data_IF_098788639409
#
_entry.id   IF_098788639409
#
_cell.length_a   1.000
_cell.length_b   1.000
_cell.length_c   1.000
_cell.angle_alpha   90.00
_cell.angle_beta   90.00
_cell.angle_gamma   90.00
#
_symmetry.space_group_name_H-M   'P 1'
#
loop_
_entity.id
_entity.type
_entity.pdbx_description
1 polymer ?
#
# COMPACT_ATOMS: atom_id res chain seq x y z
N UNK A 1 9.12 6.99 -14.43
CA UNK A 1 9.30 6.25 -13.00
C UNK A 1 10.00 4.75 -13.39
N UNK A 2 9.21 3.65 -13.89
CA UNK A 2 9.46 2.44 -13.94
C UNK A 2 8.95 2.16 -15.87
N UNK A 3 9.54 1.88 -16.46
CA UNK A 3 9.66 1.28 -18.16
C UNK A 3 9.66 0.24 -18.17
N UNK A 4 8.77 -0.64 -18.77
CA UNK A 4 8.92 -2.25 -19.02
C UNK A 4 8.71 -2.21 -20.65
N UNK A 5 9.31 -3.16 -21.54
CA UNK A 5 9.86 -3.08 -22.62
C UNK A 5 9.50 -4.96 -22.96
N UNK A 6 8.52 -5.32 -23.76
CA UNK A 6 8.73 -6.44 -24.34
C UNK A 6 9.12 -8.12 -23.17
N UNK A 7 9.31 -7.45 -21.43
CA UNK A 7 9.48 -8.21 -20.51
C UNK A 7 8.97 -9.70 -20.69
N UNK A 8 10.32 -10.94 -21.02
CA UNK A 8 9.69 -12.02 -20.70
C UNK A 8 10.55 -12.60 -19.58
N UNK A 9 9.92 -13.58 -18.71
CA UNK A 9 10.26 -14.28 -17.96
C UNK A 9 10.00 -16.19 -17.73
N UNK A 10 10.84 -16.69 -17.60
CA UNK A 10 10.75 -18.13 -17.62
C UNK A 10 11.09 -19.09 -16.50
N UNK A 11 10.61 -19.59 -15.71
CA UNK A 11 11.50 -20.57 -15.17
C UNK A 11 11.47 -22.09 -15.48
N UNK A 12 12.57 -22.34 -15.88
CA UNK A 12 12.88 -23.64 -16.36
C UNK A 12 12.11 -23.08 -18.03
N UNK A 13 11.29 -24.37 -18.63
CA UNK A 13 10.84 -24.14 -19.91
C UNK A 13 9.32 -23.12 -19.84
N UNK A 14 8.56 -22.81 -18.40
CA UNK A 14 7.52 -22.52 -18.60
C UNK A 14 7.58 -21.20 -18.26
N UNK A 15 7.21 -20.04 -19.67
CA UNK A 15 7.42 -18.46 -19.88
C UNK A 15 5.79 -18.54 -18.05
N UNK A 16 6.25 -17.29 -17.25
CA UNK A 16 5.34 -16.96 -16.17
C UNK A 16 5.69 -15.76 -16.69
N UNK A 17 6.04 -14.70 -17.29
CA UNK A 17 5.67 -12.93 -17.57
C UNK A 17 6.29 -13.16 -19.65
N UNK A 18 5.29 -12.96 -20.18
CA UNK A 18 5.14 -13.23 -22.04
C UNK A 18 5.08 -11.29 -22.55
N UNK A 19 5.73 -10.97 -22.52
CA UNK A 19 6.03 -9.73 -23.71
C UNK A 19 5.37 -8.58 -22.85
N UNK A 20 5.74 -8.31 -21.66
CA UNK A 20 5.21 -7.38 -20.85
C UNK A 20 5.30 -6.33 -21.32
N UNK A 21 4.43 -4.81 -21.54
CA UNK A 21 4.75 -3.58 -22.11
C UNK A 21 4.17 -2.65 -20.84
N UNK A 22 4.86 -2.28 -19.95
CA UNK A 22 3.96 -1.27 -18.93
C UNK A 22 4.94 0.19 -18.28
N UNK A 23 4.38 0.89 -18.50
CA UNK A 23 5.16 2.26 -17.90
C UNK A 23 4.17 2.59 -16.56
N UNK A 24 4.92 2.80 -15.56
CA UNK A 24 4.58 3.70 -14.19
C UNK A 24 5.03 4.96 -14.21
N UNK A 25 4.34 5.66 -14.01
CA UNK A 25 5.15 7.52 -14.06
C UNK A 25 4.75 7.59 -12.20
N UNK A 26 5.35 9.07 -12.44
CA UNK A 26 5.11 9.75 -11.41
C UNK A 26 3.61 9.81 -10.53
N UNK A 27 2.89 9.52 -10.11
CA UNK A 27 2.29 9.78 -8.73
C UNK A 27 0.93 8.65 -9.46
N UNK A 28 1.30 7.72 -10.17
CA UNK A 28 0.80 6.25 -10.69
C UNK A 28 0.46 6.00 -9.59
N UNK A 29 -0.66 5.45 -8.98
CA UNK A 29 -1.13 4.59 -8.23
C UNK A 29 -2.07 3.41 -8.60
N UNK A 30 -1.57 2.29 -8.82
CA UNK A 30 -1.89 1.18 -9.38
C UNK A 30 -1.92 0.20 -8.82
N UNK A 31 -3.41 -0.49 -9.01
CA UNK A 31 -3.80 -1.84 -8.74
C UNK A 31 -3.19 -2.76 -9.73
N UNK A 32 -2.62 -3.72 -9.60
CA UNK A 32 -2.20 -5.12 -9.94
C UNK A 32 -3.12 -6.47 -10.02
N UNK A 33 -4.33 -6.18 -10.56
CA UNK A 33 -5.11 -7.21 -10.53
C UNK A 33 -4.65 -8.80 -11.26
N UNK A 34 -5.57 -9.89 -11.30
CA UNK A 34 -5.59 -10.70 -11.93
C UNK A 34 -5.84 -12.02 -10.78
N UNK A 35 -5.77 -13.20 -11.66
CA UNK A 35 -5.70 -14.91 -10.67
C UNK A 35 -4.56 -15.22 -10.35
N UNK A 36 -4.51 -16.38 -9.12
CA UNK A 36 -3.28 -16.88 -8.49
C UNK A 36 -2.44 -17.44 -9.95
N UNK A 37 -1.61 -17.33 -9.80
CA UNK A 37 -0.26 -17.71 -11.29
C UNK A 37 -0.36 -16.48 -12.16
N UNK A 38 -0.79 -15.43 -12.56
CA UNK A 38 -1.00 -14.26 -13.43
C UNK A 38 0.65 -13.93 -13.59
N UNK A 39 1.13 -14.06 -12.33
CA UNK A 39 2.62 -13.74 -12.75
C UNK A 39 3.03 -12.05 -11.86
N UNK A 40 1.96 -11.78 -11.68
CA UNK A 40 1.98 -10.61 -10.67
C UNK A 40 3.17 -10.02 -9.62
N UNK A 41 3.31 -11.35 -8.84
CA UNK A 41 4.71 -11.25 -7.84
C UNK A 41 6.06 -11.34 -8.41
N UNK A 42 5.60 -12.13 -9.78
CA UNK A 42 6.60 -12.30 -10.82
C UNK A 42 7.72 -11.28 -11.15
N UNK A 43 6.21 -10.09 -11.38
CA UNK A 43 6.37 -8.55 -12.28
C UNK A 43 7.16 -8.69 -11.03
N UNK A 44 6.91 -8.07 -10.35
CA UNK A 44 7.42 -6.76 -9.21
C UNK A 44 8.68 -7.55 -8.46
N UNK A 45 8.82 -9.00 -7.97
CA UNK A 45 10.28 -9.15 -8.11
C UNK A 45 11.07 -9.01 -9.27
N UNK A 46 10.79 -8.80 -10.31
CA UNK A 46 11.83 -8.63 -11.50
C UNK A 46 11.95 -6.86 -11.43
N UNK A 47 10.83 -6.11 -11.42
CA UNK A 47 11.35 -4.55 -10.80
C UNK A 47 12.70 -4.40 -9.94
N UNK A 48 11.95 -5.26 -9.08
CA UNK A 48 12.71 -5.40 -7.62
C UNK A 48 14.35 -6.27 -8.43
N UNK A 49 14.29 -6.33 -9.39
CA UNK A 49 16.09 -7.12 -9.59
C UNK A 49 16.18 -8.12 -9.23
N UNK A 50 15.38 -8.59 -8.96
CA UNK A 50 15.69 -10.27 -8.01
C UNK A 50 15.68 -11.18 -8.57
N UNK A 51 15.07 -11.24 -10.45
CA UNK A 51 15.38 -12.15 -10.98
C UNK A 51 16.12 -11.89 -12.67
N UNK A 52 16.63 -12.76 -13.52
CA UNK A 52 16.96 -12.75 -14.84
C UNK A 52 16.10 -12.39 -15.64
N UNK A 53 15.65 -11.57 -16.72
CA UNK A 53 14.55 -11.42 -17.85
C UNK A 53 15.27 -11.09 -19.21
N UNK A 54 14.34 -11.07 -19.91
CA UNK A 54 14.42 -11.43 -21.67
C UNK A 54 13.69 -9.69 -21.81
N UNK A 55 14.27 -8.70 -22.33
CA UNK A 55 13.64 -7.25 -22.32
C UNK A 55 14.16 -6.41 -22.09
N UNK A 56 13.28 -5.59 -21.66
CA UNK A 56 13.90 -4.19 -20.93
C UNK A 56 13.10 -3.62 -19.68
N UNK A 57 13.74 -3.39 -18.70
CA UNK A 57 13.37 -3.27 -17.16
C UNK A 57 13.92 -2.23 -17.22
N UNK A 58 13.26 -0.53 -16.71
CA UNK A 58 14.11 0.54 -16.36
C UNK A 58 13.51 1.25 -14.95
N UNK A 59 13.82 1.02 -13.60
CA UNK A 59 13.71 1.72 -12.23
C UNK A 59 14.19 3.08 -12.32
N UNK A 60 13.67 4.54 -12.58
CA UNK A 60 14.47 5.93 -12.58
C UNK A 60 15.16 5.74 -13.45
N UNK A 61 15.22 5.02 -14.26
CA UNK A 61 16.17 5.15 -16.04
C UNK A 61 17.22 4.41 -15.75
N UNK A 62 17.26 3.40 -14.83
CA UNK A 62 18.42 2.54 -14.43
C UNK A 62 18.02 1.13 -14.98
N UNK A 63 19.13 0.39 -14.92
CA UNK A 63 18.71 -1.01 -15.06
C UNK A 63 19.04 -1.48 -13.51
N UNK A 64 17.34 -2.48 -12.98
CA UNK A 64 17.15 -2.51 -11.97
C UNK A 64 18.17 -3.69 -11.15
N UNK A 65 18.83 -4.49 -12.11
CA UNK A 65 19.55 -5.84 -11.42
C UNK A 65 21.14 -5.17 -11.42
N UNK A 66 21.62 -3.85 -12.43
CA UNK A 66 22.88 -3.83 -12.62
C UNK A 66 23.38 -2.40 -10.97
N UNK A 67 22.02 -1.71 -10.91
CA UNK A 67 21.95 -0.55 -9.67
C UNK A 67 21.22 -0.68 -8.65
N UNK A 68 20.90 -1.90 -8.36
CA UNK A 68 20.04 -2.29 -7.33
C UNK A 68 20.21 -1.67 -5.83
N UNK A 69 21.27 -1.41 -5.61
CA UNK A 69 20.97 -0.74 -4.31
C UNK A 69 20.52 0.46 -4.29
N UNK A 70 20.95 1.38 -5.52
CA UNK A 70 20.36 2.69 -5.75
C UNK A 70 18.73 2.87 -5.75
N UNK A 71 18.62 1.72 -6.50
CA UNK A 71 16.85 1.98 -7.19
C UNK A 71 16.01 1.44 -5.27
N UNK A 72 16.63 0.11 -4.66
CA UNK A 72 16.11 -0.42 -3.56
C UNK A 72 16.15 0.78 -2.26
N UNK A 73 17.32 1.87 -2.34
CA UNK A 73 17.37 3.09 -1.55
C UNK A 73 15.63 3.84 -1.74
N UNK A 74 15.04 4.24 -2.72
CA UNK A 74 14.36 4.43 -3.13
C UNK A 74 12.87 3.75 -3.43
N UNK A 75 12.43 2.30 -3.13
CA UNK A 75 11.89 1.70 -3.15
C UNK A 75 11.24 1.37 -1.32
N UNK A 76 9.60 1.55 -0.99
CA UNK A 76 9.56 0.71 -0.44
C UNK A 76 8.70 -0.59 -0.34
N UNK A 77 9.30 -1.77 -0.22
CA UNK A 77 8.69 -3.23 -0.13
C UNK A 77 8.25 -3.74 0.40
N UNK A 78 6.52 -4.17 0.31
CA UNK A 78 6.56 -5.22 1.13
C UNK A 78 5.95 -6.73 0.41
N UNK A 79 6.51 -7.37 0.74
CA UNK A 79 6.20 -8.66 0.24
C UNK A 79 5.31 -9.67 0.79
N UNK A 80 4.31 -10.34 0.17
CA UNK A 80 3.09 -11.25 0.47
C UNK A 80 3.21 -12.47 1.56
N UNK A 81 4.59 -12.76 1.59
CA UNK A 81 5.37 -13.58 2.69
C UNK A 81 6.24 -13.13 3.14
N UNK A 82 5.93 -12.56 5.03
CA UNK A 82 7.31 -12.33 5.74
C UNK A 82 8.53 -12.81 5.55
N UNK A 83 9.70 -12.61 4.70
CA UNK A 83 10.89 -13.18 4.97
C UNK A 83 11.15 -14.23 6.24
N UNK A 84 12.42 -15.01 6.35
CA UNK A 84 12.47 -15.68 7.25
C UNK A 84 13.67 -14.89 7.80
N UNK A 85 13.49 -13.66 8.95
CA UNK A 85 14.69 -12.58 9.29
C UNK A 85 15.33 -13.46 10.43
N UNK A 86 16.56 -13.16 11.09
CA UNK A 86 16.74 -14.25 12.02
C UNK A 86 16.87 -12.68 13.17
N UNK A 87 16.57 -11.58 12.54
CA UNK A 87 16.71 -10.50 14.36
C UNK A 87 16.06 -10.24 15.15
N UNK A 88 16.47 -9.76 15.97
CA UNK A 88 14.74 -9.37 17.21
C UNK A 88 14.73 -8.01 16.26
N UNK A 89 13.24 -7.46 16.75
CA UNK A 89 12.28 -6.37 15.98
C UNK A 89 13.26 -5.13 16.29
N UNK A 90 13.79 -4.81 17.39
CA UNK A 90 15.05 -3.44 17.86
C UNK A 90 15.89 -3.24 16.62
N UNK A 91 16.84 -5.06 16.55
CA UNK A 91 17.56 -4.83 15.60
C UNK A 91 17.43 -4.33 14.02
N UNK A 92 15.94 -5.21 13.46
CA UNK A 92 15.71 -4.98 12.06
C UNK A 92 15.29 -3.85 12.29
N UNK A 93 14.87 -2.41 13.15
CA UNK A 93 14.27 -1.52 12.60
C UNK A 93 15.31 -0.28 12.75
N UNK A 94 16.50 -0.55 13.76
CA UNK A 94 17.94 -0.48 13.48
C UNK A 94 18.34 -0.47 12.19
N UNK A 95 18.82 -1.58 11.76
CA UNK A 95 18.70 -2.21 10.35
C UNK A 95 18.48 -1.27 8.93
N UNK A 96 17.38 -1.47 9.61
CA UNK A 96 16.38 -0.43 8.41
C UNK A 96 16.57 0.92 8.38
N UNK A 97 16.58 1.81 9.42
CA UNK A 97 17.02 3.05 9.05
C UNK A 97 18.54 2.95 8.77
N UNK A 98 19.20 2.40 9.55
CA UNK A 98 20.77 2.63 8.87
C UNK A 98 21.40 2.65 7.56
N UNK A 99 20.38 1.66 6.83
CA UNK A 99 20.70 1.49 5.54
C UNK A 99 20.31 2.49 4.71
N UNK A 100 18.80 3.00 4.98
CA UNK A 100 18.41 4.12 3.55
C UNK A 100 18.70 5.63 4.90
N UNK A 101 18.79 6.56 3.77
CA UNK A 101 18.80 7.85 4.05
C UNK A 101 17.81 8.53 4.51
N UNK A 102 16.90 8.24 4.16
CA UNK A 102 15.13 8.99 4.17
C UNK A 102 14.64 8.41 5.28
N UNK A 103 15.45 7.38 5.79
CA UNK A 103 14.60 6.56 7.73
C UNK A 103 14.88 6.69 8.53
N UNK A 104 14.11 6.88 9.48
CA UNK A 104 14.68 7.35 10.84
C UNK A 104 13.73 5.81 11.95
N UNK A 105 14.52 5.39 13.04
CA UNK A 105 14.11 4.56 14.09
C UNK A 105 12.69 5.53 14.32
N UNK A 106 12.69 6.80 14.63
CA UNK A 106 11.35 7.65 15.25
C UNK A 106 10.28 7.50 13.92
N UNK A 107 10.41 7.81 13.20
CA UNK A 107 9.87 7.28 11.80
C UNK A 107 8.67 5.97 11.41
N UNK A 108 9.66 4.86 12.03
CA UNK A 108 9.31 3.58 11.92
C UNK A 108 8.71 3.60 12.71
N UNK A 109 8.68 3.65 14.35
CA UNK A 109 8.29 3.50 15.44
C UNK A 109 7.00 4.60 14.90
N UNK A 110 6.31 5.40 14.62
CA UNK A 110 5.15 6.38 14.22
C UNK A 110 4.40 5.59 13.43
N UNK A 111 5.36 5.12 12.50
CA UNK A 111 4.08 4.28 11.50
C UNK A 111 3.92 2.75 12.05
N UNK A 112 4.55 2.45 12.68
CA UNK A 112 4.60 0.95 13.66
C UNK A 112 2.76 1.25 14.19
N UNK A 113 3.02 2.69 15.36
CA UNK A 113 2.16 3.00 16.26
C UNK A 113 1.02 2.90 15.68
N UNK A 114 0.42 3.82 14.78
CA UNK A 114 -0.19 4.18 13.66
C UNK A 114 -1.11 3.11 12.98
N UNK A 115 -0.18 1.95 12.91
CA UNK A 115 -0.70 0.64 12.77
C UNK A 115 -1.06 -0.50 13.81
N UNK A 116 -1.31 0.00 15.16
CA UNK A 116 -1.80 -0.69 15.73
C UNK A 116 -0.49 -1.70 16.48
N UNK A 117 0.55 -1.45 16.20
CA UNK A 117 2.17 -2.69 16.73
C UNK A 117 2.51 -1.43 17.66
N UNK A 118 2.87 -1.79 18.80
CA UNK A 118 3.76 -1.41 20.01
C UNK A 118 5.17 -2.15 20.16
N UNK A 119 5.96 -1.79 18.82
CA UNK A 119 7.50 -1.76 18.66
C UNK A 119 7.94 -1.87 20.00
N UNK A 120 7.80 -0.85 21.08
CA UNK A 120 8.46 -0.72 22.11
C UNK A 120 8.56 -1.89 23.06
N UNK A 121 7.15 -3.04 23.33
CA UNK A 121 7.04 -3.95 24.22
C UNK A 121 7.06 -5.05 23.21
N UNK A 122 8.26 -5.09 22.23
CA UNK A 122 8.37 -6.39 21.61
C UNK A 122 9.80 -5.86 20.91
N UNK A 123 10.69 -5.12 21.36
CA UNK A 123 11.88 -4.56 20.87
C UNK A 123 13.19 -6.25 21.04
N UNK A 124 12.58 -6.81 22.30
CA UNK A 124 13.83 -8.02 22.14
C UNK A 124 13.06 -9.33 21.64
N UNK A 125 11.95 -9.32 21.23
CA UNK A 125 11.48 -10.22 20.39
C UNK A 125 11.92 -10.97 19.15
N UNK A 126 12.34 -12.13 18.62
CA UNK A 126 12.21 -12.11 17.48
C UNK A 126 11.30 -12.25 16.60
N UNK A 127 11.80 -11.79 15.06
CA UNK A 127 11.01 -11.12 14.18
C UNK A 127 10.13 -12.76 13.94
N UNK A 128 10.99 -13.65 14.05
CA UNK A 128 10.00 -14.70 13.45
C UNK A 128 8.97 -15.34 14.49
N UNK A 129 9.31 -14.69 15.68
CA UNK A 129 8.34 -15.28 17.12
C UNK A 129 7.27 -14.29 17.19
N UNK A 130 6.85 -13.46 16.15
CA UNK A 130 5.96 -12.22 15.91
C UNK A 130 5.08 -12.92 14.94
N UNK A 131 3.19 -12.53 15.91
CA UNK A 131 1.89 -13.25 15.06
C UNK A 131 2.28 -12.78 13.33
N UNK A 132 1.46 -13.54 12.64
CA UNK A 132 1.75 -12.77 11.04
C UNK A 132 1.32 -11.59 10.60
N UNK A 133 -0.27 -11.48 11.63
CA UNK A 133 -0.44 -10.01 11.85
C UNK A 133 0.24 -8.50 11.96
N UNK A 134 1.15 -9.35 13.08
CA UNK A 134 2.29 -8.22 13.54
C UNK A 134 3.55 -8.23 12.83
N UNK A 135 4.05 -9.51 12.17
CA UNK A 135 5.00 -9.35 11.24
C UNK A 135 4.93 -8.42 9.71
N UNK A 136 3.50 -8.57 9.15
CA UNK A 136 2.75 -7.85 7.97
C UNK A 136 2.94 -6.28 8.53
N UNK A 137 2.16 -5.81 9.93
CA UNK A 137 2.48 -4.55 10.11
C UNK A 137 3.69 -4.06 10.47
N UNK A 138 5.03 -4.80 10.62
CA UNK A 138 6.12 -4.22 11.02
C UNK A 138 6.75 -4.16 9.47
N UNK A 139 6.81 -4.86 8.40
CA UNK A 139 7.36 -4.72 7.40
C UNK A 139 6.41 -3.84 6.52
N UNK A 140 5.19 -3.36 6.78
CA UNK A 140 4.48 -1.87 5.95
C UNK A 140 5.11 -0.46 6.79
N UNK A 141 5.14 -0.75 8.53
CA UNK A 141 5.94 0.36 8.91
C UNK A 141 7.54 0.88 8.53
N UNK A 142 8.33 -0.41 8.47
CA UNK A 142 9.67 -0.37 7.99
C UNK A 142 9.81 0.43 6.06
N UNK A 143 8.89 0.06 5.35
CA UNK A 143 8.18 0.13 3.83
C UNK A 143 8.12 1.37 4.19
N UNK A 144 7.15 2.43 4.92
CA UNK A 144 6.55 3.69 4.80
C UNK A 144 7.76 4.82 5.87
N UNK A 145 7.97 4.26 6.59
CA UNK A 145 9.35 4.74 7.50
C UNK A 145 10.32 5.30 6.79
N UNK A 146 10.36 4.81 5.59
CA UNK A 146 11.73 5.05 4.37
C UNK A 146 11.22 6.12 3.33
N UNK A 147 10.20 6.55 3.47
CA UNK A 147 9.46 8.15 2.79
C UNK A 147 10.10 7.16 1.30
N UNK A 148 9.34 6.22 0.57
CA UNK A 148 9.69 6.10 -0.79
C UNK A 148 9.06 6.87 -1.85
N UNK A 149 9.89 6.46 -2.96
CA UNK A 149 9.22 7.44 -4.19
C UNK A 149 8.71 6.79 -4.74
N UNK A 150 8.85 5.71 -4.92
CA UNK A 150 7.77 4.00 -5.10
C UNK A 150 7.62 3.28 -3.78
N UNK A 151 6.13 2.97 -3.96
CA UNK A 151 6.14 2.03 -2.77
C UNK A 151 5.25 0.35 -3.33
N UNK A 152 5.78 -0.20 -3.30
CA UNK A 152 5.43 -1.15 -3.94
C UNK A 152 4.95 -2.84 -2.59
N UNK A 153 3.96 -3.44 -2.85
CA UNK A 153 3.23 -4.04 -1.95
C UNK A 153 2.34 -5.27 -2.61
N UNK A 154 2.90 -6.34 -2.43
CA UNK A 154 2.45 -7.79 -2.93
C UNK A 154 1.70 -8.31 -1.80
N UNK A 155 -0.12 -8.13 -1.55
CA UNK A 155 -1.11 -8.09 -1.04
C UNK A 155 -0.72 -7.69 0.10
N UNK A 156 -0.68 -6.99 0.46
CA UNK A 156 -0.02 -6.67 2.07
C UNK A 156 -1.09 -6.39 2.98
N UNK A 157 -2.61 -6.53 2.89
CA UNK A 157 -3.45 -7.06 3.17
C UNK A 157 -4.06 -8.16 4.31
N UNK A 158 -3.35 -9.39 3.19
CA UNK A 158 -4.00 -10.67 3.21
C UNK A 158 -3.79 -11.30 4.89
N UNK A 159 -3.03 -10.88 5.74
CA UNK A 159 -2.76 -11.12 6.86
C UNK A 159 -3.14 -10.36 7.72
N UNK A 160 -3.38 -9.32 7.40
CA UNK A 160 -4.29 -8.53 8.58
C UNK A 160 -5.48 -8.77 9.08
N UNK A 161 -5.66 -8.45 10.39
CA UNK A 161 -7.19 -7.96 10.89
C UNK A 161 -8.53 -6.97 10.34
N UNK A 162 -9.38 -6.84 10.22
CA UNK A 162 -10.38 -6.09 10.06
C UNK A 162 -9.50 -4.44 10.19
N UNK A 163 -9.39 -4.46 11.85
CA UNK A 163 -8.80 -2.98 12.26
C UNK A 163 -7.30 -3.05 12.00
N UNK A 164 -6.60 -3.43 11.58
CA UNK A 164 -4.95 -3.23 11.06
C UNK A 164 -5.09 -3.31 9.19
N UNK A 165 -6.07 -3.56 9.29
CA UNK A 165 -6.11 -3.35 7.34
C UNK A 165 -7.05 -1.95 7.24
N UNK A 166 -8.17 -1.71 8.43
CA UNK A 166 -8.20 -0.18 8.21
C UNK A 166 -7.31 0.96 8.21
N UNK A 167 -6.16 0.78 9.37
CA UNK A 167 -5.15 1.51 9.92
C UNK A 167 -3.82 1.36 8.37
N UNK A 168 -3.79 0.07 7.69
CA UNK A 168 -3.10 0.04 6.73
C UNK A 168 -3.83 1.17 5.72
N UNK A 169 -4.93 0.77 5.36
CA UNK A 169 -5.99 1.61 4.15
C UNK A 169 -5.38 3.36 4.50
N UNK A 170 -5.84 2.99 5.92
CA UNK A 170 -5.47 5.36 5.98
C UNK A 170 -3.91 5.34 5.86
N UNK A 171 -3.03 4.46 6.16
CA UNK A 171 -1.62 4.98 6.37
C UNK A 171 -1.42 5.42 4.72
N UNK A 172 -1.84 4.51 3.71
CA UNK A 172 -1.92 4.90 2.44
C UNK A 172 -1.88 5.59 1.64
N UNK A 173 -3.27 6.48 2.65
CA UNK A 173 -4.28 7.76 2.10
C UNK A 173 -3.19 8.57 2.35
N UNK A 174 -2.22 8.65 3.30
CA UNK A 174 -1.16 9.67 4.10
C UNK A 174 -0.30 9.87 3.22
N UNK A 175 -0.03 8.71 2.83
CA UNK A 175 1.14 8.41 1.82
C UNK A 175 1.15 9.20 0.53
N UNK A 176 -0.28 9.01 -0.35
CA UNK A 176 -0.47 9.56 -1.61
C UNK A 176 0.17 10.92 -2.24
N UNK A 177 -0.18 11.52 -1.40
CA UNK A 177 0.26 13.11 -2.22
C UNK A 177 2.27 12.97 -3.15
N UNK A 178 2.72 12.50 -2.07
CA UNK A 178 4.18 11.99 -2.40
C UNK A 178 4.97 10.81 -2.96
N UNK A 179 3.99 9.62 -3.29
CA UNK A 179 4.46 8.59 -3.13
C UNK A 179 3.36 7.62 -4.12
N UNK A 180 4.37 7.47 -5.47
CA UNK A 180 3.93 6.36 -7.01
C UNK A 180 3.76 5.08 -6.12
N UNK A 181 2.33 4.41 -6.25
CA UNK A 181 2.15 2.74 -5.59
C UNK A 181 1.88 2.12 -6.63
N UNK A 182 2.38 0.76 -6.48
CA UNK A 182 1.87 -0.34 -6.89
C UNK A 182 1.56 -1.55 -6.24
N UNK A 183 0.42 -1.30 -5.83
CA UNK A 183 -0.28 -2.47 -5.19
C UNK A 183 -0.93 -3.79 -5.48
N UNK A 184 -0.57 -5.07 -5.32
CA UNK A 184 -1.64 -6.69 -6.26
C UNK A 184 -2.17 -6.66 -5.02
N UNK A 185 -3.72 -6.69 -5.38
CA UNK A 185 -5.10 -7.03 -4.75
C UNK A 185 -5.54 -7.81 -5.36
N UNK A 186 -6.35 -8.66 -4.16
CA UNK A 186 -7.59 -9.69 -4.88
C UNK A 186 -9.05 -8.98 -4.46
N UNK A 187 -8.69 -7.59 -3.52
CA UNK A 187 -9.83 -6.97 -3.04
C UNK A 187 -9.76 -5.75 -3.38
N UNK A 188 -10.25 -5.70 -4.80
CA UNK A 188 -10.00 -3.82 -5.27
C UNK A 188 -11.16 -3.19 -4.73
N UNK A 189 -12.37 -3.68 -4.56
CA UNK A 189 -13.27 -3.01 -3.94
C UNK A 189 -12.73 -2.30 -2.39
N UNK A 190 -11.97 -2.80 -1.59
CA UNK A 190 -11.15 -2.12 -0.83
C UNK A 190 -10.09 -0.83 -0.82
N UNK A 191 -9.56 -1.09 -2.59
CA UNK A 191 -8.70 -0.17 -2.88
C UNK A 191 -8.82 0.84 -3.30
N UNK A 192 -9.92 0.66 -4.45
CA UNK A 192 -10.57 1.62 -5.73
C UNK A 192 -10.60 3.25 -5.11
N UNK A 193 -10.58 3.42 -3.98
CA UNK A 193 -10.60 4.88 -3.38
C UNK A 193 -8.76 5.00 -3.26
N UNK A 194 -8.33 4.77 -3.41
CA UNK A 194 -6.72 4.84 -3.83
C UNK A 194 -6.25 5.15 -4.64
N UNK A 195 -6.28 3.92 -5.96
CA UNK A 195 -5.64 3.82 -6.92
C UNK A 195 -6.03 5.02 -8.28
N UNK A 196 -5.61 5.26 -9.08
CA UNK A 196 -6.03 5.99 -10.21
C UNK A 196 -5.93 5.37 -11.42
N UNK A 197 -5.26 3.83 -11.67
CA UNK A 197 -5.13 2.87 -12.62
C UNK A 197 -5.07 1.20 -12.38
N UNK A 198 -6.02 1.19 -12.75
CA UNK A 198 -6.05 -0.71 -13.10
C UNK A 198 -5.06 -1.28 -13.98
N UNK A 199 -3.94 -2.02 -13.58
CA UNK A 199 -3.97 -3.29 -14.82
C UNK A 199 -3.52 -4.51 -14.52
N UNK A 200 -4.89 -5.11 -15.06
CA UNK A 200 -4.99 -6.65 -15.06
C UNK A 200 -3.72 -7.68 -15.84
N UNK A 201 -3.50 -8.23 -14.79
CA UNK A 201 -3.31 -9.57 -15.58
C UNK A 201 -3.31 -10.79 -15.70
N UNK A 202 -3.19 -11.68 -16.79
CA UNK A 202 -3.17 -12.98 -16.80
C UNK A 202 -2.86 -13.80 -17.89
N UNK A 203 -2.19 -14.98 -17.48
CA UNK A 203 -1.31 -15.85 -18.14
C UNK A 203 0.21 -15.22 -18.31
N UNK A 204 0.45 -13.96 -17.59
CA UNK A 204 1.64 -13.80 -17.94
C UNK A 204 1.79 -12.52 -18.82
N UNK A 205 0.56 -12.13 -19.29
CA UNK A 205 0.35 -10.62 -19.91
C UNK A 205 -0.20 -9.53 -18.87
N UNK A 206 -0.22 -8.98 -19.32
CA UNK A 206 -1.22 -7.30 -19.40
C UNK A 206 -2.09 -7.32 -20.12
N UNK A 207 -3.00 -7.57 -19.81
CA UNK A 207 -4.40 -7.86 -20.78
C UNK A 207 -5.57 -6.83 -20.63
N UNK A 208 -5.43 -5.73 -19.67
CA UNK A 208 -6.08 -4.66 -19.19
C UNK A 208 -5.08 -3.51 -18.53
N UNK A 209 -5.17 -2.12 -19.76
CA UNK A 209 -4.56 -1.35 -18.81
C UNK A 209 -5.25 -0.03 -19.03
N UNK A 210 -5.78 0.53 -17.72
CA UNK A 210 -7.23 1.51 -17.64
C UNK A 210 -6.37 2.89 -16.67
N UNK A 211 -7.20 3.41 -16.89
CA UNK A 211 -6.58 4.77 -16.11
C UNK A 211 -8.27 4.51 -15.14
N UNK A 212 -8.24 4.66 -14.19
CA UNK A 212 -9.61 5.32 -13.62
C UNK A 212 -10.22 6.61 -13.65
N UNK A 213 -11.00 6.85 -14.50
CA UNK A 213 -11.62 8.28 -14.83
C UNK A 213 -12.29 8.73 -13.04
N UNK A 214 -11.55 9.17 -12.29
CA UNK A 214 -12.07 10.21 -11.33
C UNK A 214 -13.25 11.12 -11.17
N UNK A 215 -13.16 11.69 -12.92
CA UNK A 215 -14.37 12.37 -12.79
C UNK A 215 -15.64 11.46 -13.27
N UNK A 216 -15.93 10.44 -13.37
CA UNK A 216 -16.74 10.00 -12.99
C UNK A 216 -17.64 9.70 -12.11
N UNK A 217 -16.97 9.63 -10.68
CA UNK A 217 -17.01 10.15 -9.49
C UNK A 217 -17.57 11.61 -9.34
N UNK A 218 -16.91 12.37 -9.89
CA UNK A 218 -17.30 14.09 -9.57
C UNK A 218 -18.17 14.28 -9.36
N UNK A 219 -19.30 13.99 -9.93
CA UNK A 219 -20.79 14.63 -10.53
C UNK A 219 -21.49 13.34 -9.39
N UNK A 220 -21.43 12.51 -8.79
CA UNK A 220 -22.21 11.52 -8.05
C UNK A 220 -22.14 11.75 -6.53
N UNK A 221 -23.12 11.72 -5.67
CA UNK A 221 -23.03 12.16 -4.26
C UNK A 221 -22.35 10.61 -3.65
N UNK A 222 -21.28 10.56 -3.24
CA UNK A 222 -20.83 9.17 -2.36
C UNK A 222 -21.60 9.03 -1.05
N UNK A 223 -22.30 8.37 -0.57
CA UNK A 223 -22.86 8.09 0.69
C UNK A 223 -21.66 7.66 1.34
N UNK A 224 -21.41 7.77 2.35
CA UNK A 224 -20.59 7.65 3.47
C UNK A 224 -20.78 7.27 4.57
N UNK A 225 -20.42 6.05 5.39
CA UNK A 225 -21.21 5.83 6.78
C UNK A 225 -19.46 5.35 7.57
N UNK A 226 -19.42 6.09 8.38
CA UNK A 226 -18.31 6.43 9.58
C UNK A 226 -18.81 5.67 11.08
N UNK A 227 -17.97 4.51 11.06
CA UNK A 227 -18.27 4.03 13.12
C UNK A 227 -17.03 4.60 13.51
N UNK A 228 -17.20 5.14 15.02
CA UNK A 228 -16.48 5.00 15.73
C UNK A 228 -16.30 4.49 16.80
N UNK A 229 -14.64 4.45 17.24
CA UNK A 229 -14.23 3.41 18.04
C UNK A 229 -14.91 4.07 19.77
N UNK A 230 -14.36 5.31 20.00
CA UNK A 230 -14.80 5.96 20.60
C UNK A 230 -15.20 7.34 20.54
N UNK A 231 -16.23 7.93 22.12
CA UNK A 231 -16.91 9.59 21.83
C UNK A 231 -15.20 10.48 21.19
N UNK A 232 -14.79 10.75 20.35
CA UNK A 232 -13.74 11.83 19.94
C UNK A 232 -13.98 13.08 19.53
N UNK A 233 -14.46 14.11 20.67
CA UNK A 233 -14.80 15.03 19.83
C UNK A 233 -14.30 16.15 18.75
N UNK A 234 -13.42 15.88 18.49
CA UNK A 234 -12.48 16.18 17.40
C UNK A 234 -13.19 15.86 16.07
N UNK A 235 -12.95 14.49 16.28
CA UNK A 235 -13.67 13.57 15.16
C UNK A 235 -14.92 14.19 14.92
N UNK A 236 -15.90 13.85 15.86
CA UNK A 236 -17.13 14.20 15.54
C UNK A 236 -17.45 15.46 14.96
N UNK A 237 -16.55 16.69 15.17
CA UNK A 237 -16.81 17.79 14.58
C UNK A 237 -15.83 18.15 13.40
N UNK A 238 -14.94 17.16 13.31
CA UNK A 238 -14.33 17.07 11.53
C UNK A 238 -15.95 16.32 10.82
N UNK A 239 -16.53 15.47 11.49
CA UNK A 239 -17.55 14.53 10.59
C UNK A 239 -18.61 15.50 10.22
N UNK A 240 -19.13 16.15 11.38
CA UNK A 240 -20.22 17.74 11.27
C UNK A 240 -20.12 18.56 10.39
N UNK A 241 -18.81 18.72 10.55
CA UNK A 241 -18.13 20.29 9.27
C UNK A 241 -18.35 19.41 7.80
N UNK A 242 -18.20 18.37 7.82
CA UNK A 242 -17.87 17.39 6.46
C UNK A 242 -19.66 17.27 5.96
N UNK A 243 -20.61 17.63 6.93
CA UNK A 243 -21.98 17.09 6.70
C UNK A 243 -22.72 16.14 7.25
N UNK A 244 -21.73 15.39 7.99
CA UNK A 244 -22.33 14.04 8.52
C UNK A 244 -23.60 14.46 10.04
N UNK A 245 -24.18 13.41 9.79
CA UNK A 245 -25.37 13.04 11.11
C UNK A 245 -25.29 12.36 11.73
N UNK A 246 -25.63 12.38 13.12
CA UNK A 246 -25.02 11.35 13.69
C UNK A 246 -26.53 10.18 13.20
N UNK A 247 -26.35 8.76 13.34
CA UNK A 247 -27.53 8.03 13.21
C UNK A 247 -27.99 7.15 14.67
N UNK A 248 -26.84 6.57 15.69
CA UNK A 248 -27.29 5.75 16.12
C UNK A 248 -26.03 6.42 17.19
N UNK A 249 -26.56 7.19 18.74
CA UNK A 249 -26.12 7.87 19.62
C UNK A 249 -25.09 8.15 19.44
N UNK A 250 -24.16 8.46 18.60
CA UNK A 250 -22.84 9.34 18.75
C UNK A 250 -21.89 8.13 18.15
N UNK A 251 -22.11 7.00 17.93
CA UNK A 251 -21.20 6.30 17.49
C UNK A 251 -20.77 5.80 15.96
N UNK A 252 -22.24 6.05 15.23
CA UNK A 252 -21.93 5.96 13.70
C UNK A 252 -22.77 7.37 12.98
N UNK A 253 -22.55 7.72 12.30
CA UNK A 253 -22.04 8.89 11.21
C UNK A 253 -22.52 8.46 10.05
N UNK A 254 -23.39 9.02 8.91
CA UNK A 254 -23.50 8.95 7.85
C UNK A 254 -23.59 10.59 7.21
N UNK A 255 -22.87 10.69 5.91
CA UNK A 255 -22.97 11.53 4.97
C UNK A 255 -22.78 11.17 3.84
N UNK A 256 -23.25 12.28 2.95
CA UNK A 256 -22.74 11.81 1.40
C UNK A 256 -21.86 13.20 1.06
N UNK A 257 -20.75 13.61 -0.04
CA UNK A 257 -20.04 14.29 -0.17
C UNK A 257 -20.16 14.25 -1.94
N UNK A 258 -19.61 15.17 -2.94
CA UNK A 258 -19.50 15.05 -4.45
C UNK A 258 -18.00 14.24 -4.08
N UNK A 259 -17.68 12.90 -5.27
CA UNK A 259 -17.09 12.16 -5.30
C UNK A 259 -15.74 13.23 -5.65
N UNK A 260 -15.63 14.13 -6.25
CA UNK A 260 -14.74 15.22 -6.73
C UNK A 260 -14.23 15.49 -4.75
N UNK A 261 -14.87 15.58 -4.03
CA UNK A 261 -14.25 15.58 -2.73
C UNK A 261 -13.73 14.15 -1.38
N UNK A 262 -13.58 13.44 -2.48
CA UNK A 262 -13.49 11.88 -1.79
C UNK A 262 -11.73 12.10 -0.92
N UNK A 263 -10.84 12.25 -1.98
CA UNK A 263 -10.11 12.51 -1.74
C UNK A 263 -9.69 13.52 -0.67
N UNK A 264 -10.49 14.91 -0.72
CA UNK A 264 -9.65 15.89 0.63
C UNK A 264 -10.84 15.20 1.96
N UNK A 265 -11.58 14.61 1.78
CA UNK A 265 -12.66 13.92 2.77
C UNK A 265 -11.47 12.76 3.35
N UNK A 266 -11.34 11.68 2.61
CA UNK A 266 -10.30 11.19 2.93
C UNK A 266 -9.02 10.90 3.77
N UNK A 267 -8.11 12.18 3.00
CA UNK A 267 -7.47 13.19 3.56
C UNK A 267 -7.84 13.45 5.26
N UNK A 268 -8.77 14.26 5.11
CA UNK A 268 -9.20 14.30 6.45
C UNK A 268 -9.40 13.50 7.26
N UNK A 269 -10.19 12.47 7.00
CA UNK A 269 -10.42 11.37 8.37
C UNK A 269 -9.25 10.48 8.69
N UNK A 270 -8.69 10.57 8.00
CA UNK A 270 -7.06 9.85 7.96
C UNK A 270 -6.28 10.32 9.55
N UNK A 271 -6.52 11.59 9.73
CA UNK A 271 -5.73 12.52 10.82
C UNK A 271 -6.75 11.67 12.53
N UNK A 272 -7.74 10.96 11.92
CA UNK A 272 -8.72 10.44 13.18
C UNK A 272 -8.78 8.89 12.84
N UNK A 273 -7.58 8.51 12.16
CA UNK A 273 -7.35 7.24 12.24
C UNK A 273 -7.77 5.97 13.41
N UNK A 274 -7.03 6.33 14.15
CA UNK A 274 -7.24 5.75 16.14
C UNK A 274 -8.82 5.58 16.61
N UNK A 275 -9.73 6.52 16.33
CA UNK A 275 -11.31 6.82 16.40
C UNK A 275 -12.04 6.37 15.53
N UNK A 276 -11.65 5.41 14.54
CA UNK A 276 -12.70 4.98 13.11
C UNK A 276 -12.21 3.36 13.45
N UNK A 277 -13.94 2.85 13.87
CA UNK A 277 -13.74 1.14 13.75
C UNK A 277 -13.68 1.14 12.24
N UNK A 278 -15.00 1.60 11.48
CA UNK A 278 -15.45 1.26 9.81
C UNK A 278 -15.55 2.98 9.49
N UNK A 279 -15.16 2.75 7.83
CA UNK A 279 -15.52 3.54 6.94
C UNK A 279 -15.73 2.71 5.55
N UNK A 280 -17.33 2.94 5.66
CA UNK A 280 -17.57 2.49 3.85
C UNK A 280 -18.52 4.02 2.98
N UNK A 281 -18.11 3.29 2.09
CA UNK A 281 -18.62 4.55 0.98
C UNK A 281 -19.27 3.87 -0.43
N UNK A 282 -20.33 4.18 -0.56
CA UNK A 282 -20.76 3.54 -1.70
C UNK A 282 -21.76 4.56 -2.77
#
# INVERSE_FOLDING_TARGET
>A
MITIKNLTKKFGKTPVLDGIDLTVKSGDRIALIGPNGAGKTTLIRTILGQYVFNGQVAVFDKNPRRHRVEILDRIGYVPQLPPPIQMNVGELVKFSADISRKSSIEAIYQKADELGLEIGKNVKKPFQKLSGGMKQKLLIALALGRQPDILIMDEPAANLDPQGRQAFLLQLIRSMENTTMLLSSHRVDEIINLINRIVEMDYGKVVQDERIDQSRFAGQDLDCRVTLTNHHAATIRMLEDWGFKSVNGGHEFQGSFIGAERLRFLTSISHYANHIQELTMS
#
